data_IF_697293809189
#
_entry.id   IF_697293809189
#
_cell.length_a   1.000
_cell.length_b   1.000
_cell.length_c   1.000
_cell.angle_alpha   90.00
_cell.angle_beta   90.00
_cell.angle_gamma   90.00
#
_symmetry.space_group_name_H-M   'P 1'
#
loop_
_entity.id
_entity.type
_entity.pdbx_description
1 polymer ?
#
# COMPACT_ATOMS: atom_id res chain seq x y z
N UNK A 1 19.23 20.73 -19.80
CA UNK A 1 18.22 19.14 -20.40
C UNK A 1 16.97 19.20 -20.76
N UNK A 2 16.78 18.26 -21.52
CA UNK A 2 15.11 18.48 -22.23
C UNK A 2 14.32 17.82 -21.17
N UNK A 3 13.28 18.45 -20.82
CA UNK A 3 12.29 17.54 -20.50
C UNK A 3 10.98 17.13 -21.45
N UNK A 4 10.44 15.65 -20.83
CA UNK A 4 9.66 15.37 -21.64
C UNK A 4 8.52 14.98 -21.15
N UNK A 5 7.45 15.28 -20.74
CA UNK A 5 6.25 14.60 -20.03
C UNK A 5 5.63 13.49 -20.38
N UNK A 6 5.83 12.38 -19.51
CA UNK A 6 5.05 11.50 -19.69
C UNK A 6 4.29 10.41 -18.81
N UNK A 7 3.21 9.69 -19.15
CA UNK A 7 2.52 9.20 -17.94
C UNK A 7 3.16 7.84 -18.11
N UNK A 8 3.24 7.37 -16.80
CA UNK A 8 3.47 6.21 -16.61
C UNK A 8 3.24 4.53 -16.87
N UNK A 9 1.45 4.91 -17.93
CA UNK A 9 1.39 4.38 -18.62
C UNK A 9 1.62 3.88 -19.87
N UNK A 10 2.06 5.26 -20.51
CA UNK A 10 3.14 5.52 -21.50
C UNK A 10 4.26 5.30 -22.10
N UNK A 11 5.26 4.42 -20.56
CA UNK A 11 6.00 4.16 -20.78
C UNK A 11 6.17 2.84 -21.16
N UNK A 12 6.02 2.22 -21.98
CA UNK A 12 5.66 1.42 -23.03
C UNK A 12 7.37 0.49 -23.49
N UNK A 13 7.29 -0.37 -23.92
CA UNK A 13 9.06 -0.62 -24.17
C UNK A 13 9.25 -0.20 -25.72
N UNK A 14 8.21 0.24 -26.63
CA UNK A 14 8.92 1.16 -27.82
C UNK A 14 8.60 2.24 -27.24
N UNK A 15 8.08 3.09 -26.14
CA UNK A 15 8.70 4.28 -25.64
C UNK A 15 9.96 4.52 -25.05
N UNK A 16 10.64 3.37 -24.22
CA UNK A 16 11.35 3.15 -23.53
C UNK A 16 12.73 3.20 -24.41
N UNK A 17 12.68 2.69 -25.78
CA UNK A 17 13.76 1.92 -26.68
C UNK A 17 13.97 3.80 -27.18
N UNK A 18 12.96 4.42 -27.49
CA UNK A 18 12.95 5.62 -27.67
C UNK A 18 13.65 6.81 -26.94
N UNK A 19 12.98 6.90 -26.14
CA UNK A 19 14.00 7.71 -24.75
C UNK A 19 15.55 6.87 -24.27
N UNK A 20 15.82 5.67 -24.57
CA UNK A 20 16.72 5.33 -24.22
C UNK A 20 18.35 6.16 -25.45
N UNK A 21 17.47 5.67 -26.50
CA UNK A 21 18.00 6.35 -28.11
C UNK A 21 18.45 7.95 -27.75
N UNK A 22 17.55 8.59 -27.26
CA UNK A 22 17.52 10.44 -27.20
C UNK A 22 18.60 10.63 -26.27
N UNK A 23 18.81 9.69 -25.15
CA UNK A 23 19.57 9.67 -23.62
C UNK A 23 21.12 9.81 -24.37
N UNK A 24 21.36 8.64 -25.65
CA UNK A 24 22.38 8.73 -26.10
C UNK A 24 22.97 10.28 -26.23
N UNK A 25 22.81 11.08 -27.03
CA UNK A 25 22.65 12.22 -27.78
C UNK A 25 22.85 13.39 -26.91
N UNK A 26 22.07 13.58 -26.06
CA UNK A 26 21.59 14.51 -24.98
C UNK A 26 21.56 13.97 -23.69
N UNK A 27 21.11 15.04 -22.39
CA UNK A 27 20.77 14.77 -21.18
C UNK A 27 19.24 15.15 -21.30
N UNK A 28 18.30 13.72 -21.12
CA UNK A 28 17.05 14.04 -20.89
C UNK A 28 16.43 13.99 -19.52
N UNK A 29 15.17 14.62 -19.26
CA UNK A 29 14.44 14.38 -18.21
C UNK A 29 13.25 13.91 -18.36
N UNK A 30 12.59 12.45 -18.30
CA UNK A 30 11.30 11.98 -18.36
C UNK A 30 10.45 12.38 -17.04
N UNK A 31 9.43 13.74 -17.08
CA UNK A 31 8.47 14.33 -16.05
C UNK A 31 7.47 13.36 -15.65
N UNK A 32 6.98 12.94 -14.80
CA UNK A 32 5.69 12.14 -14.62
C UNK A 32 4.71 12.62 -13.34
N UNK A 33 4.07 13.00 -13.33
CA UNK A 33 3.27 13.70 -12.51
C UNK A 33 3.41 13.19 -11.00
N UNK A 34 3.49 11.72 -10.74
CA UNK A 34 3.12 10.87 -9.45
C UNK A 34 3.99 9.53 -10.29
N UNK A 35 4.87 8.81 -9.11
CA UNK A 35 5.20 7.31 -9.52
C UNK A 35 3.79 6.10 -9.56
N UNK A 36 2.71 6.49 -9.57
CA UNK A 36 1.12 5.90 -10.03
C UNK A 36 1.81 4.83 -11.38
N UNK A 37 1.58 3.30 -11.42
CA UNK A 37 1.72 2.92 -12.72
C UNK A 37 3.27 2.76 -13.29
N UNK A 38 4.33 3.50 -12.46
CA UNK A 38 5.30 3.06 -12.44
C UNK A 38 6.32 2.06 -11.70
N UNK A 39 6.72 1.21 -12.29
CA UNK A 39 7.36 -0.19 -11.48
C UNK A 39 8.99 -0.37 -11.57
N UNK A 40 9.41 -0.99 -11.10
CA UNK A 40 10.66 -1.28 -11.35
C UNK A 40 11.41 -2.01 -12.77
N UNK A 41 10.53 -2.63 -13.35
CA UNK A 41 10.56 -3.08 -14.52
C UNK A 41 11.13 -2.10 -15.62
N UNK A 42 9.73 -1.29 -15.49
CA UNK A 42 10.32 -0.60 -16.50
C UNK A 42 11.41 0.64 -16.20
N UNK A 43 11.35 0.76 -14.84
CA UNK A 43 12.54 2.02 -14.69
C UNK A 43 14.07 1.20 -15.66
N UNK A 44 14.19 -0.22 -14.57
CA UNK A 44 15.58 -0.76 -15.20
C UNK A 44 15.66 -1.03 -16.59
N UNK A 45 14.93 -0.77 -17.35
CA UNK A 45 15.08 -0.71 -18.76
C UNK A 45 15.21 0.90 -19.24
N UNK A 46 15.21 2.04 -18.40
CA UNK A 46 16.54 3.11 -18.91
C UNK A 46 17.46 3.20 -18.64
N UNK A 47 17.65 3.95 -19.56
CA UNK A 47 19.36 3.97 -19.74
C UNK A 47 19.69 4.96 -18.31
N UNK A 48 21.24 4.78 -17.78
CA UNK A 48 21.52 5.95 -16.60
C UNK A 48 21.50 6.97 -16.97
N UNK A 49 21.81 7.37 -18.17
CA UNK A 49 21.84 9.44 -17.98
C UNK A 49 20.66 9.82 -18.84
N UNK A 50 18.96 8.93 -18.13
CA UNK A 50 17.96 9.89 -18.04
C UNK A 50 17.51 9.76 -16.79
N UNK A 51 17.39 11.34 -16.30
CA UNK A 51 16.69 11.65 -14.92
C UNK A 51 15.49 11.70 -15.29
N UNK A 52 14.83 10.95 -14.17
CA UNK A 52 13.40 10.69 -13.61
C UNK A 52 13.03 11.73 -12.68
N UNK A 53 11.94 12.63 -13.45
CA UNK A 53 11.68 13.69 -12.81
C UNK A 53 10.09 13.56 -12.06
N UNK A 54 9.90 13.49 -11.03
CA UNK A 54 8.41 12.94 -10.20
C UNK A 54 7.99 14.47 -9.60
N UNK A 55 7.06 14.97 -10.32
CA UNK A 55 6.70 16.58 -9.75
C UNK A 55 5.85 16.22 -8.50
N UNK A 56 5.01 15.27 -8.05
CA UNK A 56 4.37 15.14 -6.69
C UNK A 56 3.23 15.75 -6.84
N UNK A 57 3.76 17.05 -5.47
CA UNK A 57 3.25 17.98 -4.78
C UNK A 57 4.17 19.82 -5.91
N UNK A 58 4.79 19.08 -6.26
CA UNK A 58 5.98 20.41 -6.88
C UNK A 58 5.89 20.80 -7.78
N UNK A 59 4.07 20.33 -8.59
CA UNK A 59 3.79 21.29 -10.01
C UNK A 59 4.45 22.76 -10.64
N UNK A 60 5.05 22.86 -11.64
CA UNK A 60 4.75 24.28 -11.62
C UNK A 60 4.13 24.89 -12.64
N UNK A 61 2.74 24.33 -12.38
CA UNK A 61 1.74 24.89 -12.64
C UNK A 61 1.36 26.13 -11.95
N UNK A 62 2.20 25.84 -10.32
CA UNK A 62 2.59 26.98 -9.41
C UNK A 62 3.10 27.38 -10.24
N UNK A 63 3.61 28.80 -10.35
CA UNK A 63 4.69 29.40 -10.14
C UNK A 63 5.60 29.43 -9.10
N UNK A 64 5.83 29.20 -7.92
CA UNK A 64 6.21 29.17 -7.10
C UNK A 64 7.39 27.79 -7.26
N UNK A 65 6.95 27.06 -7.79
CA UNK A 65 7.30 25.54 -7.87
C UNK A 65 8.41 25.59 -8.97
N UNK A 66 8.14 26.07 -9.94
CA UNK A 66 9.12 26.23 -11.06
C UNK A 66 10.12 27.04 -11.03
N UNK A 67 10.20 27.22 -9.39
CA UNK A 67 12.28 27.83 -8.76
C UNK A 67 12.67 26.82 -9.10
N UNK A 68 14.19 26.93 -9.43
CA UNK A 68 14.97 25.74 -9.28
C UNK A 68 14.99 24.86 -8.40
N UNK A 69 15.27 24.98 -7.01
CA UNK A 69 15.35 24.54 -5.58
C UNK A 69 14.15 23.71 -5.68
N UNK A 70 12.97 24.44 -6.23
CA UNK A 70 12.01 23.04 -6.19
C UNK A 70 12.28 22.13 -7.13
N UNK A 71 12.53 22.77 -8.47
CA UNK A 71 12.74 21.40 -9.66
C UNK A 71 13.72 20.51 -9.16
N UNK A 72 15.30 21.18 -8.68
CA UNK A 72 15.83 20.43 -8.16
C UNK A 72 15.32 18.76 -7.17
N UNK A 73 14.46 19.12 -6.48
CA UNK A 73 13.73 17.89 -5.45
C UNK A 73 13.11 17.09 -6.48
N UNK A 74 12.61 17.63 -7.92
CA UNK A 74 11.58 16.72 -8.50
C UNK A 74 12.86 15.42 -9.39
N UNK A 75 14.27 15.20 -9.21
CA UNK A 75 14.99 14.89 -9.94
C UNK A 75 15.81 13.90 -8.89
N UNK A 76 15.44 12.29 -9.94
CA UNK A 76 15.91 11.26 -9.22
C UNK A 76 16.92 10.60 -10.46
N UNK A 77 18.22 9.76 -9.91
CA UNK A 77 18.76 8.98 -11.01
C UNK A 77 18.21 7.62 -11.08
N UNK A 78 18.03 6.84 -11.87
CA UNK A 78 17.31 5.92 -12.09
C UNK A 78 18.19 4.36 -10.87
N UNK A 79 18.81 4.83 -10.24
CA UNK A 79 19.21 4.28 -9.15
C UNK A 79 18.54 4.74 -7.66
N UNK A 80 18.61 5.94 -7.88
CA UNK A 80 17.73 6.10 -6.60
C UNK A 80 15.92 5.95 -6.93
N UNK A 81 15.65 5.97 -8.03
CA UNK A 81 14.10 5.49 -8.43
C UNK A 81 14.05 4.38 -8.36
N UNK A 82 14.94 3.42 -8.37
CA UNK A 82 14.78 2.00 -7.77
C UNK A 82 14.54 1.71 -6.77
N UNK A 83 15.14 2.26 -5.84
CA UNK A 83 15.42 2.54 -4.63
C UNK A 83 13.97 2.91 -3.37
N UNK A 84 14.32 3.96 -4.67
CA UNK A 84 12.71 4.55 -3.88
C UNK A 84 11.51 3.90 -3.88
N UNK A 85 11.21 3.12 -5.42
CA UNK A 85 10.27 1.83 -5.84
C UNK A 85 10.30 1.14 -4.92
N UNK A 86 11.30 0.01 -4.42
CA UNK A 86 11.52 -0.95 -3.80
C UNK A 86 10.51 -0.57 -2.22
N UNK A 87 10.91 0.51 -1.99
CA UNK A 87 10.28 1.12 -0.08
C UNK A 87 8.71 1.32 -0.34
N UNK A 88 8.33 1.67 -1.58
CA UNK A 88 7.59 2.44 -1.63
C UNK A 88 5.81 1.16 -2.19
N UNK A 89 7.09 0.01 -3.30
CA UNK A 89 5.92 -1.41 -3.32
C UNK A 89 6.24 -1.69 -2.10
N UNK A 90 7.13 -2.43 -1.00
CA UNK A 90 7.35 -2.77 0.33
C UNK A 90 6.01 -2.50 1.35
N UNK A 91 5.49 -0.80 0.90
CA UNK A 91 4.41 -0.37 1.99
C UNK A 91 3.34 -0.58 1.58
N UNK A 92 3.16 -1.13 0.09
CA UNK A 92 2.31 -1.55 -0.54
C UNK A 92 1.99 -2.80 -0.27
N UNK A 93 2.77 -3.73 -0.70
CA UNK A 93 2.56 -5.09 -0.25
C UNK A 93 2.24 -5.41 1.17
N UNK A 94 1.60 -4.56 1.88
CA UNK A 94 1.35 -4.56 3.37
C UNK A 94 0.03 -4.19 3.47
N UNK A 95 -0.60 -3.59 2.48
CA UNK A 95 -1.64 -2.65 2.76
C UNK A 95 -2.91 -3.96 2.42
N UNK A 96 -3.79 -4.28 3.47
CA UNK A 96 -5.03 -5.08 2.75
C UNK A 96 -5.70 -4.69 1.70
N UNK A 97 -6.13 -4.61 0.54
CA UNK A 97 -6.96 -4.28 -0.87
C UNK A 97 -8.60 -3.77 0.17
N UNK A 98 -8.60 -4.48 1.11
CA UNK A 98 -10.00 -4.38 1.52
C UNK A 98 -10.22 -3.41 2.09
N UNK A 99 -9.05 -2.73 2.97
CA UNK A 99 -9.24 -1.90 3.96
C UNK A 99 -10.11 -0.34 2.79
N UNK A 100 -11.14 0.22 3.89
CA UNK A 100 -11.33 1.87 3.27
C UNK A 100 -10.21 2.69 3.17
N UNK A 101 -10.75 4.08 2.24
CA UNK A 101 -9.46 4.47 2.00
C UNK A 101 -9.02 5.29 3.64
N UNK A 102 -9.82 5.56 4.06
CA UNK A 102 -9.46 6.10 5.80
C UNK A 102 -8.31 4.64 6.48
N UNK A 103 -8.16 3.69 6.61
CA UNK A 103 -7.71 2.32 6.79
C UNK A 103 -6.61 2.86 6.26
N UNK A 104 -6.74 2.67 4.70
CA UNK A 104 -5.17 2.51 3.94
C UNK A 104 -4.41 3.41 4.32
N UNK A 105 -4.77 4.88 4.44
CA UNK A 105 -4.61 6.19 5.09
C UNK A 105 -3.43 5.97 6.46
N UNK A 106 -4.48 5.70 7.28
CA UNK A 106 -3.71 5.35 8.78
C UNK A 106 -3.07 4.79 8.81
N UNK A 107 -3.07 3.28 7.96
CA UNK A 107 -1.63 2.16 7.62
C UNK A 107 -0.20 2.91 7.21
N UNK A 108 -0.59 3.74 6.42
CA UNK A 108 0.45 4.23 5.93
C UNK A 108 1.11 5.42 6.51
N UNK A 109 0.65 6.13 6.66
CA UNK A 109 0.57 7.21 8.16
C UNK A 109 1.21 6.49 9.09
N UNK A 110 1.17 5.92 9.70
CA UNK A 110 1.93 4.85 11.16
C UNK A 110 2.92 4.41 10.27
N UNK A 111 2.89 3.79 9.28
CA UNK A 111 4.25 3.36 8.70
C UNK A 111 5.31 4.51 8.26
N UNK A 112 5.18 5.14 8.07
CA UNK A 112 6.12 6.31 7.73
C UNK A 112 6.53 6.85 9.31
N UNK A 113 5.65 7.30 10.15
CA UNK A 113 5.43 7.74 11.60
C UNK A 113 6.50 6.72 12.22
N UNK A 114 6.32 5.33 12.16
CA UNK A 114 7.92 5.04 12.82
C UNK A 114 9.05 4.79 11.83
N UNK A 115 8.81 4.34 10.59
CA UNK A 115 9.73 4.31 9.68
C UNK A 115 11.10 5.66 10.05
N UNK A 116 10.44 6.71 9.51
CA UNK A 116 11.19 8.03 9.35
C UNK A 116 11.62 9.00 10.40
N UNK A 117 12.59 9.56 10.41
CA UNK A 117 13.38 9.89 11.29
C UNK A 117 13.23 11.42 11.20
N UNK A 118 12.83 12.90 11.82
CA UNK A 118 13.08 13.83 11.75
C UNK A 118 14.66 14.71 11.88
N UNK A 119 15.11 15.03 11.02
CA UNK A 119 16.05 15.77 10.84
C UNK A 119 16.71 17.02 10.23
N UNK A 120 16.59 18.35 10.93
CA UNK A 120 16.91 19.49 10.13
C UNK A 120 18.27 19.77 9.48
N UNK A 121 19.36 18.72 9.74
CA UNK A 121 20.62 19.10 9.18
C UNK A 121 20.85 18.07 8.39
N UNK A 122 20.18 17.16 7.77
CA UNK A 122 19.99 16.85 6.47
C UNK A 122 20.15 17.10 5.39
N UNK A 123 20.78 16.33 4.34
CA UNK A 123 21.04 17.12 3.21
C UNK A 123 19.74 18.18 2.24
N UNK A 124 19.90 19.36 1.60
CA UNK A 124 18.67 20.00 1.75
C UNK A 124 18.04 19.82 0.51
N UNK A 125 18.25 18.36 -0.38
CA UNK A 125 17.45 18.17 -1.43
C UNK A 125 16.62 16.75 -0.98
N UNK A 126 17.89 16.32 -0.69
CA UNK A 126 17.26 14.71 -0.46
C UNK A 126 16.21 14.68 1.05
N UNK A 127 16.47 15.15 1.95
CA UNK A 127 15.20 15.67 2.91
C UNK A 127 14.07 16.39 2.65
N UNK A 128 14.09 16.56 1.26
CA UNK A 128 12.84 17.22 0.88
C UNK A 128 12.24 16.67 -0.10
N UNK A 129 12.46 15.58 -0.64
CA UNK A 129 12.08 14.83 -1.69
C UNK A 129 11.77 13.25 -1.43
N UNK A 130 11.47 12.22 -2.33
CA UNK A 130 11.15 11.20 -2.41
C UNK A 130 12.61 10.00 -1.49
N UNK A 131 13.61 10.41 -1.47
CA UNK A 131 14.95 9.82 -1.29
C UNK A 131 14.57 9.72 0.64
N UNK A 132 14.07 10.91 1.41
CA UNK A 132 13.58 10.61 2.13
C UNK A 132 13.36 9.05 2.81
N UNK A 133 11.97 8.06 1.91
CA UNK A 133 11.83 6.55 2.16
C UNK A 133 13.19 6.02 1.91
N UNK A 134 14.52 6.59 1.47
CA UNK A 134 15.72 5.20 1.19
C UNK A 134 16.83 5.39 2.88
N UNK A 135 16.60 7.17 2.80
CA UNK A 135 17.23 7.39 3.87
C UNK A 135 16.96 7.46 5.38
N UNK A 136 15.84 7.20 5.72
CA UNK A 136 15.01 6.78 6.79
C UNK A 136 14.68 8.40 7.95
N UNK A 137 15.18 9.63 6.74
CA UNK A 137 15.73 10.59 7.44
C UNK A 137 15.31 12.11 6.26
N UNK A 138 14.78 13.10 7.24
CA UNK A 138 13.90 14.15 6.60
C UNK A 138 13.64 15.35 7.08
N UNK A 139 12.37 16.30 6.55
CA UNK A 139 12.04 17.42 7.16
C UNK A 139 10.73 17.71 6.68
N UNK A 140 9.84 18.58 7.46
CA UNK A 140 8.57 18.49 6.76
C UNK A 140 7.95 18.03 4.93
N UNK A 141 8.85 18.99 4.41
CA UNK A 141 8.64 19.36 2.58
C UNK A 141 8.70 17.65 2.01
N UNK A 142 9.70 16.71 2.75
CA UNK A 142 10.07 15.76 2.47
C UNK A 142 8.74 14.54 3.08
N UNK A 143 8.48 14.64 4.07
CA UNK A 143 7.30 13.93 4.79
C UNK A 143 6.11 14.04 4.11
N UNK A 144 5.56 15.25 3.85
CA UNK A 144 4.64 15.36 2.93
C UNK A 144 4.27 15.08 1.56
N UNK A 145 5.37 15.00 0.61
CA UNK A 145 5.72 14.74 -0.59
C UNK A 145 5.48 13.05 -0.61
N UNK A 146 6.18 12.41 0.09
CA UNK A 146 5.83 10.73 0.57
C UNK A 146 4.60 10.33 0.97
N UNK A 147 3.71 11.28 2.05
CA UNK A 147 2.48 10.84 1.59
C UNK A 147 1.65 10.72 1.17
N UNK A 148 1.51 12.14 0.04
CA UNK A 148 1.14 12.36 -0.92
C UNK A 148 1.36 11.34 -2.07
N UNK A 149 2.52 10.46 -2.05
CA UNK A 149 2.97 9.85 -3.48
C UNK A 149 2.21 8.49 -2.70
N UNK A 150 2.54 8.26 -1.74
CA UNK A 150 1.41 6.88 -1.61
C UNK A 150 0.13 6.97 -1.76
N UNK A 151 -0.31 8.36 -1.01
CA UNK A 151 -2.05 8.26 -1.71
C UNK A 151 -2.02 8.37 -3.17
N UNK A 152 -1.53 8.71 -3.82
CA UNK A 152 -1.58 8.89 -5.04
C UNK A 152 -1.43 7.83 -6.03
N UNK A 153 -0.61 6.81 -5.39
CA UNK A 153 -0.37 5.83 -5.86
C UNK A 153 -1.57 4.26 -5.67
N UNK A 154 -2.35 4.38 -4.16
CA UNK A 154 -3.59 4.06 -4.11
C UNK A 154 -4.59 4.76 -4.53
N UNK A 155 -4.57 5.57 -5.12
CA UNK A 155 -6.00 6.55 -5.58
C UNK A 155 -6.64 7.01 -4.80
N UNK A 156 -6.04 7.53 -3.82
CA UNK A 156 -6.59 8.19 -2.52
C UNK A 156 -6.11 9.70 -2.94
N UNK A 157 -7.26 10.65 -3.02
CA UNK A 157 -7.11 12.22 -3.21
C UNK A 157 -6.05 12.40 -1.93
N UNK A 158 -4.81 13.13 -1.96
CA UNK A 158 -3.93 14.09 -1.12
C UNK A 158 -3.64 14.88 -1.87
N UNK A 159 -3.38 16.35 -1.17
CA UNK A 159 -3.50 17.36 -1.73
C UNK A 159 -1.80 17.95 -1.05
N UNK A 160 -0.87 18.43 -1.33
CA UNK A 160 0.44 18.75 -0.56
C UNK A 160 -0.08 19.88 -1.03
N UNK A 161 0.32 20.92 0.18
CA UNK A 161 -0.01 22.46 0.68
C UNK A 161 1.79 22.88 1.05
N UNK A 162 2.09 24.09 0.67
CA UNK A 162 3.48 24.50 1.64
C UNK A 162 3.02 26.12 1.41
N UNK A 163 3.85 26.38 2.73
CA UNK A 163 3.89 27.82 2.56
C UNK A 163 5.39 27.52 2.34
N UNK A 164 6.14 28.80 1.96
CA UNK A 164 7.63 29.15 1.30
C UNK A 164 7.84 29.08 2.46
N UNK A 165 9.39 28.31 2.78
CA UNK A 165 10.07 28.39 3.76
C UNK A 165 10.13 28.36 5.09
N UNK A 166 8.88 27.69 5.06
CA UNK A 166 7.71 27.90 6.53
C UNK A 166 7.50 26.35 6.53
N UNK A 167 6.70 25.76 6.13
CA UNK A 167 6.20 24.54 6.36
C UNK A 167 5.24 24.07 5.49
N UNK A 168 4.95 22.34 5.33
CA UNK A 168 4.67 21.69 4.36
C UNK A 168 3.57 20.65 5.06
N UNK A 169 2.45 20.24 4.84
CA UNK A 169 1.67 19.16 5.02
C UNK A 169 0.87 19.15 4.07
N UNK A 170 0.00 18.23 4.35
CA UNK A 170 -1.10 17.42 3.37
C UNK A 170 -2.42 17.48 4.01
N UNK A 171 -3.50 18.00 3.00
CA UNK A 171 -5.15 17.67 3.15
C UNK A 171 -5.33 16.20 2.26
N UNK A 172 -6.26 15.43 2.94
CA UNK A 172 -6.47 14.09 2.83
C UNK A 172 -7.82 14.50 2.48
N UNK A 173 -8.63 13.71 1.47
CA UNK A 173 -9.88 13.43 1.08
C UNK A 173 -10.05 12.22 1.15
N UNK A 174 -11.47 11.96 1.81
CA UNK A 174 -12.06 10.95 2.03
C UNK A 174 -13.59 11.49 1.65
N UNK A 175 -14.66 10.33 1.33
CA UNK A 175 -15.98 10.30 1.29
C UNK A 175 -16.37 12.17 1.12
N UNK A 176 -15.91 12.56 0.40
CA UNK A 176 -16.29 14.13 -0.24
C UNK A 176 -15.58 15.15 0.96
N UNK A 177 -15.02 14.56 2.04
CA UNK A 177 -14.70 15.43 3.25
C UNK A 177 -13.11 15.61 3.17
N UNK A 178 -12.43 16.61 3.50
CA UNK A 178 -11.12 16.78 3.82
C UNK A 178 -11.18 17.02 5.23
N UNK A 179 -9.70 16.56 5.36
CA UNK A 179 -8.79 16.44 6.71
C UNK A 179 -7.16 16.84 6.12
N UNK A 180 -6.72 17.29 7.62
CA UNK A 180 -5.42 18.34 8.22
C UNK A 180 -4.79 17.02 8.25
N UNK A 181 -3.53 16.93 7.70
CA UNK A 181 -2.48 15.87 7.95
C UNK A 181 -0.98 16.73 8.20
N UNK A 182 -0.23 16.17 9.24
CA UNK A 182 0.75 16.53 9.80
C UNK A 182 1.72 15.65 10.10
N UNK A 183 1.84 14.79 9.43
CA UNK A 183 3.07 13.75 9.58
C UNK A 183 4.66 14.11 10.42
N UNK A 184 5.03 15.34 9.84
CA UNK A 184 6.26 16.17 10.39
C UNK A 184 5.84 16.49 12.03
N UNK A 185 4.68 16.09 12.75
CA UNK A 185 5.02 16.77 14.34
C UNK A 185 4.84 14.97 14.95
N UNK A 186 4.14 14.45 14.40
CA UNK A 186 3.81 13.08 14.92
C UNK A 186 5.25 12.68 14.73
N UNK A 187 6.35 12.43 13.68
CA UNK A 187 7.44 12.04 13.40
C UNK A 187 8.06 12.56 14.65
N UNK A 188 8.33 13.93 15.10
CA UNK A 188 9.23 15.12 15.60
C UNK A 188 8.72 14.26 17.19
N UNK A 189 7.65 13.98 17.73
CA UNK A 189 7.41 13.67 18.82
C UNK A 189 6.35 12.31 18.72
N UNK A 190 7.06 11.39 18.26
CA UNK A 190 7.09 9.93 18.39
C UNK A 190 8.14 9.66 19.40
N UNK A 191 6.82 8.84 20.78
CA UNK A 191 8.02 8.07 22.25
C UNK A 191 8.03 6.83 22.08
N UNK A 192 8.86 5.92 22.17
CA UNK A 192 9.06 4.43 21.56
C UNK A 192 8.87 4.24 20.25
N UNK A 193 9.27 4.63 19.24
CA UNK A 193 8.53 4.42 17.91
C UNK A 193 6.96 4.08 17.59
N UNK A 194 6.66 4.39 18.65
CA UNK A 194 5.23 4.61 18.08
C UNK A 194 4.34 5.85 17.87
N UNK A 195 3.94 6.15 16.61
CA UNK A 195 2.85 7.15 16.06
C UNK A 195 1.43 7.71 17.37
N UNK A 196 1.61 8.83 17.42
CA UNK A 196 0.44 9.38 18.28
C UNK A 196 -0.91 9.50 17.97
N UNK A 197 -0.78 9.89 16.34
CA UNK A 197 -1.84 10.59 15.43
C UNK A 197 -2.42 12.04 15.64
N UNK A 198 -1.95 12.59 16.29
CA UNK A 198 -2.49 13.57 16.99
C UNK A 198 -2.28 14.53 15.90
N UNK A 199 -1.45 14.33 14.92
CA UNK A 199 -1.86 15.85 13.50
C UNK A 199 -2.42 14.75 12.78
N UNK A 200 -2.93 13.38 12.84
CA UNK A 200 -3.72 13.04 11.69
C UNK A 200 -5.31 13.41 11.89
N UNK A 201 -5.76 14.43 10.81
CA UNK A 201 -7.06 14.57 11.18
C UNK A 201 -7.57 15.08 12.72
N UNK A 202 -6.99 15.76 13.40
CA UNK A 202 -7.17 16.20 14.65
C UNK A 202 -7.72 17.69 14.91
N UNK A 203 -8.13 18.30 13.90
CA UNK A 203 -8.18 20.10 13.78
C UNK A 203 -9.10 20.39 13.33
N UNK A 204 -9.95 20.89 13.47
CA UNK A 204 -10.99 21.74 12.42
C UNK A 204 -10.21 22.83 11.76
N UNK A 205 -11.10 23.67 10.48
CA UNK A 205 -10.24 24.61 9.98
C UNK A 205 -9.82 25.90 10.47
N UNK A 206 -10.41 26.15 11.90
CA UNK A 206 -9.91 27.21 12.61
C UNK A 206 -8.43 27.09 13.28
N UNK A 207 -8.71 25.80 14.18
CA UNK A 207 -7.69 25.20 14.44
C UNK A 207 -6.23 25.09 13.48
N UNK A 208 -6.47 24.28 12.53
CA UNK A 208 -5.56 23.92 11.52
C UNK A 208 -4.56 25.54 11.12
N UNK A 209 -5.73 26.16 10.10
CA UNK A 209 -4.71 27.00 9.76
C UNK A 209 -4.90 28.51 10.58
N UNK A 210 -5.15 28.49 11.69
CA UNK A 210 -5.17 29.36 12.78
C UNK A 210 -3.99 29.05 13.54
N UNK A 211 -3.28 28.09 13.46
CA UNK A 211 -1.78 27.62 13.46
C UNK A 211 -0.38 28.39 12.77
N UNK A 212 0.55 29.43 13.19
CA UNK A 212 1.09 29.75 12.19
C UNK A 212 2.31 28.83 11.21
N UNK A 213 2.14 27.41 11.21
CA UNK A 213 3.04 26.47 11.03
C UNK A 213 1.85 26.69 9.39
N UNK A 214 0.78 26.35 9.96
CA UNK A 214 -0.17 26.07 8.53
C UNK A 214 -0.73 26.90 8.14
N UNK A 215 -0.76 28.27 8.42
CA UNK A 215 -1.74 29.69 8.06
C UNK A 215 -1.28 29.73 6.72
N UNK A 216 -1.58 29.63 5.53
CA UNK A 216 -1.64 30.46 4.28
C UNK A 216 -2.46 31.99 3.76
N UNK A 217 -2.95 32.16 4.87
CA UNK A 217 -3.57 33.53 4.76
C UNK A 217 -2.71 34.67 3.47
N UNK A 218 -1.16 34.52 4.06
CA UNK A 218 -0.67 34.99 2.59
C UNK A 218 -0.03 34.36 1.39
N UNK A 219 -0.13 32.85 1.30
CA UNK A 219 -0.25 32.00 0.18
C UNK A 219 -0.57 32.17 -0.92
N UNK A 220 -0.50 32.70 -1.83
CA UNK A 220 -1.54 32.76 -2.99
C UNK A 220 -1.78 31.69 -3.75
N UNK A 221 -0.99 30.54 -4.14
CA UNK A 221 -1.01 29.52 -4.98
C UNK A 221 -1.62 28.61 -4.50
N UNK A 222 -1.98 28.23 -2.91
CA UNK A 222 -2.51 26.82 -1.97
C UNK A 222 -3.82 27.54 -1.93
N UNK A 223 -4.87 26.55 -1.98
CA UNK A 223 -6.40 26.67 -1.30
C UNK A 223 -5.90 25.69 0.01
N UNK A 224 -7.19 27.30 0.95
CA UNK A 224 -7.55 26.93 2.17
C UNK A 224 -8.98 26.03 2.02
N UNK A 225 -8.99 24.54 2.56
CA UNK A 225 -9.79 23.60 2.41
C UNK A 225 -10.97 23.64 3.89
N UNK A 226 -12.25 23.43 3.50
CA UNK A 226 -12.99 23.50 4.79
C UNK A 226 -12.58 21.83 5.60
N UNK A 227 -12.02 22.13 6.52
CA UNK A 227 -11.53 20.27 7.19
C UNK A 227 -12.65 20.13 8.18
N UNK A 228 -12.51 18.59 8.20
CA UNK A 228 -13.63 17.99 9.21
C UNK A 228 -12.45 17.21 10.09
N UNK A 229 -13.05 17.07 11.05
CA UNK A 229 -12.09 16.09 12.16
C UNK A 229 -12.94 14.53 12.38
N UNK A 230 -11.71 13.72 12.10
CA UNK A 230 -12.03 12.20 12.79
C UNK A 230 -12.04 12.63 14.32
N UNK A 231 -13.12 11.83 15.23
CA UNK A 231 -12.64 11.42 16.72
C UNK A 231 -12.42 10.12 16.71
N UNK A 232 -11.45 10.03 17.85
CA UNK A 232 -10.90 9.12 18.86
C UNK A 232 -11.52 7.64 18.13
N UNK A 233 -12.98 7.82 18.19
CA UNK A 233 -13.28 6.17 18.32
C UNK A 233 -13.36 5.88 16.94
N UNK A 234 -13.50 6.77 15.32
CA UNK A 234 -13.19 6.71 14.12
C UNK A 234 -11.52 6.17 14.36
N UNK A 235 -11.04 6.55 14.55
CA UNK A 235 -8.77 6.53 14.46
C UNK A 235 -8.59 4.87 14.99
N UNK A 236 -9.82 4.82 16.53
CA UNK A 236 -9.04 3.38 17.63
C UNK A 236 -10.40 2.15 16.19
N UNK A 237 -11.45 2.48 15.97
CA UNK A 237 -12.33 1.53 15.10
C UNK A 237 -10.88 1.16 13.99
N UNK A 238 -10.37 1.97 13.26
CA UNK A 238 -9.32 1.74 11.98
C UNK A 238 -8.67 1.09 12.54
N UNK A 239 -7.39 1.48 13.65
CA UNK A 239 -6.34 1.37 14.30
C UNK A 239 -6.64 -0.32 14.70
N UNK A 240 -8.16 -1.15 14.93
CA UNK A 240 -8.30 -2.33 14.98
C UNK A 240 -8.60 -3.01 14.34
N UNK A 241 -8.83 -2.41 13.20
CA UNK A 241 -9.21 -3.03 11.93
C UNK A 241 -8.18 -3.22 11.35
N UNK A 242 -6.85 -2.25 10.87
CA UNK A 242 -5.50 -3.08 10.83
C UNK A 242 -5.15 -3.88 11.16
N UNK A 243 -5.54 -3.82 12.55
CA UNK A 243 -4.35 -4.84 13.84
C UNK A 243 -5.07 -6.23 13.44
N UNK A 244 -6.68 -6.34 13.21
CA UNK A 244 -7.27 -6.98 13.15
C UNK A 244 -7.16 -8.23 12.06
N UNK A 245 -6.51 -7.82 10.99
CA UNK A 245 -6.47 -8.55 9.70
C UNK A 245 -5.34 -9.59 9.25
N UNK A 246 -5.08 -10.60 10.41
CA UNK A 246 -4.76 -12.02 10.14
C UNK A 246 -6.24 -12.74 9.97
N UNK A 247 -7.31 -12.26 10.65
CA UNK A 247 -8.57 -13.00 10.23
C UNK A 247 -9.64 -11.81 10.67
N UNK A 248 -10.38 -11.43 9.35
CA UNK A 248 -11.83 -10.99 9.58
C UNK A 248 -12.95 -11.54 8.71
N UNK A 249 -14.18 -11.36 9.02
CA UNK A 249 -15.31 -11.63 8.76
C UNK A 249 -15.79 -10.74 8.68
N UNK A 250 -16.64 -10.91 7.01
CA UNK A 250 -17.10 -9.38 6.48
C UNK A 250 -19.06 -10.27 5.99
N UNK A 251 -20.05 -9.52 6.56
CA UNK A 251 -21.36 -10.01 5.96
C UNK A 251 -21.12 -10.37 4.86
N UNK A 252 -22.11 -11.18 4.94
CA UNK A 252 -22.69 -10.55 2.57
C UNK A 252 -24.20 -10.30 2.80
N UNK A 253 -24.49 -9.94 1.24
CA UNK A 253 -25.46 -9.02 0.80
C UNK A 253 -26.02 -9.18 0.18
N UNK A 254 -27.28 -9.46 -0.44
CA UNK A 254 -28.14 -10.17 -1.92
C UNK A 254 -28.05 -8.76 -2.38
N UNK A 255 -27.22 -8.70 -3.88
CA UNK A 255 -26.99 -8.28 -5.24
C UNK A 255 -27.99 -8.99 -6.05
N UNK A 256 -28.98 -7.66 -5.97
CA UNK A 256 -30.53 -8.31 -7.44
C UNK A 256 -30.06 -7.89 -8.73
N UNK A 257 -28.74 -7.38 -8.78
CA UNK A 257 -28.80 -7.21 -10.11
C UNK A 257 -28.07 -8.23 -11.04
N UNK A 258 -27.23 -8.95 -9.94
CA UNK A 258 -26.47 -10.72 -10.44
C UNK A 258 -27.14 -11.96 -9.59
N UNK A 259 -28.35 -10.99 -9.29
CA UNK A 259 -28.54 -12.10 -8.03
C UNK A 259 -27.99 -13.09 -7.39
N UNK A 260 -27.18 -12.82 -6.59
CA UNK A 260 -26.28 -13.60 -5.75
C UNK A 260 -25.99 -13.23 -4.63
N UNK A 261 -25.41 -13.64 -3.44
CA UNK A 261 -25.46 -13.49 -2.03
C UNK A 261 -23.80 -12.76 -2.92
N UNK A 262 -23.59 -11.62 -2.06
CA UNK A 262 -22.07 -11.09 -2.35
C UNK A 262 -21.41 -10.86 -1.41
N UNK A 263 -19.90 -10.36 -1.14
CA UNK A 263 -19.53 -9.92 -0.19
C UNK A 263 -18.05 -9.29 -0.77
N UNK A 264 -18.25 -7.78 -0.29
CA UNK A 264 -16.83 -6.68 -1.14
C UNK A 264 -15.80 -6.96 -0.43
N UNK A 265 -14.64 -7.78 -0.83
CA UNK A 265 -13.19 -8.08 -0.68
C UNK A 265 -12.92 -6.73 -1.39
N UNK A 266 -12.65 -4.75 -0.69
CA UNK A 266 -12.21 -3.99 -1.19
C UNK A 266 -13.46 -3.56 -2.59
N UNK A 267 -12.79 -3.27 -3.42
CA UNK A 267 -13.35 -3.31 -4.52
C UNK A 267 -13.73 -4.29 -5.28
N UNK A 268 -12.90 -5.86 -5.03
CA UNK A 268 -13.52 -7.13 -5.63
C UNK A 268 -14.53 -7.92 -4.87
N UNK A 269 -15.68 -8.43 -5.89
CA UNK A 269 -16.94 -8.80 -5.40
C UNK A 269 -16.22 -10.27 -5.06
N UNK A 270 -16.77 -10.99 -4.33
CA UNK A 270 -16.73 -12.47 -4.11
C UNK A 270 -18.36 -13.00 -3.83
N UNK A 271 -18.48 -13.57 -4.88
CA UNK A 271 -19.81 -14.34 -4.86
C UNK A 271 -20.40 -15.68 -4.32
N UNK A 272 -21.31 -16.03 -4.19
CA UNK A 272 -21.56 -16.93 -3.36
C UNK A 272 -22.02 -17.64 -3.88
N UNK A 273 -21.67 -18.42 -5.01
CA UNK A 273 -22.78 -19.95 -5.99
C UNK A 273 -22.54 -20.95 -5.36
N UNK A 274 -23.84 -21.24 -4.85
CA UNK A 274 -24.28 -22.54 -4.63
C UNK A 274 -23.77 -22.61 -3.01
N UNK A 275 -23.26 -22.19 -1.98
CA UNK A 275 -22.07 -22.01 -0.93
C UNK A 275 -20.74 -22.29 -1.29
N UNK A 276 -20.32 -21.96 -2.60
CA UNK A 276 -19.04 -21.69 -2.53
C UNK A 276 -18.53 -20.36 -3.01
N UNK A 277 -17.69 -19.93 -2.23
CA UNK A 277 -17.16 -18.42 -2.60
C UNK A 277 -16.31 -18.46 -3.42
N UNK A 278 -16.73 -17.83 -4.63
CA UNK A 278 -15.90 -17.57 -6.01
C UNK A 278 -15.14 -15.60 -6.53
N UNK A 279 -14.97 -15.68 -7.61
CA UNK A 279 -14.39 -14.26 -7.95
C UNK A 279 -14.31 -14.86 -9.19
N UNK A 280 -13.82 -13.64 -10.55
CA UNK A 280 -14.29 -13.88 -11.47
C UNK A 280 -12.44 -13.12 -11.97
N UNK A 281 -11.90 -12.78 -10.93
CA UNK A 281 -10.52 -12.56 -11.56
C UNK A 281 -9.49 -13.55 -11.46
N UNK A 282 -8.52 -13.28 -12.39
CA UNK A 282 -7.55 -14.67 -12.68
C UNK A 282 -6.71 -14.95 -12.50
N UNK A 283 -6.73 -14.35 -10.82
CA UNK A 283 -5.93 -14.61 -9.48
C UNK A 283 -6.42 -15.64 -8.62
N UNK A 284 -7.32 -16.24 -9.17
CA UNK A 284 -8.03 -17.07 -7.72
C UNK A 284 -8.15 -18.45 -8.21
N UNK A 285 -8.81 -19.14 -7.28
CA UNK A 285 -8.79 -20.27 -7.23
C UNK A 285 -9.80 -21.09 -6.14
N UNK A 286 -11.27 -21.78 -6.39
CA UNK A 286 -11.93 -21.76 -5.42
C UNK A 286 -11.95 -23.51 -5.41
N UNK A 287 -11.95 -23.70 -4.11
CA UNK A 287 -11.68 -25.53 -3.80
C UNK A 287 -12.69 -25.97 -2.86
N UNK A 288 -12.81 -27.26 -3.56
CA UNK A 288 -14.57 -27.66 -2.96
C UNK A 288 -13.28 -28.94 -2.22
N UNK A 289 -14.03 -29.17 -0.90
CA UNK A 289 -13.53 -30.22 0.47
C UNK A 289 -14.69 -31.62 0.06
N UNK A 290 -14.12 -32.74 0.73
CA UNK A 290 -15.22 -33.73 0.64
C UNK A 290 -16.25 -33.68 1.40
N UNK A 291 -15.92 -32.80 2.76
CA UNK A 291 -17.28 -32.85 3.62
C UNK A 291 -18.29 -31.62 2.93
N UNK A 292 -18.32 -30.98 1.94
CA UNK A 292 -18.96 -30.48 0.67
C UNK A 292 -18.56 -28.84 1.65
N UNK A 293 -17.88 -28.52 2.15
CA UNK A 293 -17.39 -27.28 2.93
C UNK A 293 -16.19 -26.42 1.67
N UNK A 294 -16.20 -25.47 1.10
CA UNK A 294 -15.45 -24.78 0.60
C UNK A 294 -15.04 -23.50 0.75
N UNK A 295 -13.92 -22.78 0.23
CA UNK A 295 -13.01 -21.91 0.02
C UNK A 295 -12.23 -21.07 -1.31
N UNK A 296 -12.27 -19.79 -1.25
CA UNK A 296 -11.82 -19.09 -2.38
C UNK A 296 -9.97 -18.72 -1.81
N UNK A 297 -8.82 -19.26 -2.83
CA UNK A 297 -7.33 -18.44 -2.94
C UNK A 297 -8.01 -17.66 -3.45
N UNK A 298 -7.32 -16.62 -2.82
CA UNK A 298 -6.84 -15.51 -3.75
C UNK A 298 -5.11 -15.18 -3.73
N UNK A 299 -4.63 -15.60 -4.86
CA UNK A 299 -3.00 -14.86 -4.90
C UNK A 299 -2.92 -13.01 -4.71
N UNK A 300 -2.22 -12.55 -4.14
CA UNK A 300 -2.27 -11.00 -3.50
C UNK A 300 -1.14 -11.00 -4.23
N UNK A 301 -0.29 -11.92 -5.33
CA UNK A 301 1.01 -11.31 -6.05
C UNK A 301 2.35 -10.91 -5.39
N UNK A 302 2.19 -11.44 -4.02
CA UNK A 302 3.44 -10.99 -3.12
C UNK A 302 4.14 -12.28 -3.04
N UNK A 303 5.05 -12.12 -3.12
CA UNK A 303 6.18 -13.59 -3.04
C UNK A 303 7.38 -13.14 -2.19
N UNK A 304 8.02 -13.54 -1.61
CA UNK A 304 9.23 -13.11 -1.06
C UNK A 304 10.22 -14.94 -0.85
N UNK A 305 11.19 -14.83 -0.97
CA UNK A 305 12.52 -16.38 -1.37
C UNK A 305 11.41 -17.62 -1.48
N UNK A 306 10.31 -17.40 -2.69
CA UNK A 306 9.71 -18.82 -3.15
C UNK A 306 8.54 -18.87 -2.20
N UNK A 307 8.47 -18.23 -0.86
CA UNK A 307 7.28 -18.44 -0.15
C UNK A 307 5.92 -17.26 -0.97
N UNK A 308 5.01 -17.87 -1.68
CA UNK A 308 3.64 -17.28 -2.29
C UNK A 308 2.45 -16.52 -1.22
N UNK A 309 1.58 -15.72 -0.73
CA UNK A 309 1.12 -15.41 0.05
C UNK A 309 -0.30 -15.31 -0.57
N UNK A 310 -1.99 -15.55 0.12
CA UNK A 310 -2.68 -15.83 -0.04
C UNK A 310 -3.63 -15.57 0.87
N UNK A 311 -4.87 -14.30 0.31
CA UNK A 311 -5.77 -14.69 0.71
C UNK A 311 -6.59 -15.78 0.82
N UNK A 312 -6.86 -16.50 1.84
CA UNK A 312 -8.22 -18.03 2.22
C UNK A 312 -9.39 -17.34 2.69
N UNK A 313 -10.58 -17.29 1.73
CA UNK A 313 -11.91 -17.07 2.02
C UNK A 313 -12.58 -18.23 1.82
N UNK A 314 -13.12 -18.19 3.31
CA UNK A 314 -14.18 -19.26 3.81
C UNK A 314 -16.05 -18.81 3.78
N UNK A 315 -16.77 -19.60 2.85
CA UNK A 315 -17.85 -18.87 3.26
C UNK A 315 -18.85 -19.67 4.71
N UNK A 316 -19.40 -18.99 5.84
CA UNK A 316 -20.13 -19.60 6.57
C UNK A 316 -21.46 -19.21 6.89
N UNK A 317 -22.12 -20.24 6.33
CA UNK A 317 -23.74 -19.95 5.99
C UNK A 317 -24.35 -20.06 6.79
N UNK A 318 -24.09 -20.24 7.88
CA UNK A 318 -24.90 -20.08 9.45
C UNK A 318 -25.45 -18.61 9.96
N UNK A 319 -24.30 -17.47 9.59
CA UNK A 319 -24.45 -15.95 10.06
C UNK A 319 -24.38 -15.62 8.79
N UNK A 320 -24.41 -15.96 7.13
CA UNK A 320 -24.25 -15.00 6.02
C UNK A 320 -23.07 -14.06 5.95
N UNK A 321 -21.93 -14.73 6.32
CA UNK A 321 -20.61 -14.22 6.28
C UNK A 321 -19.56 -15.12 5.25
N UNK A 322 -18.34 -14.39 5.03
CA UNK A 322 -17.46 -14.69 4.56
C UNK A 322 -16.36 -14.29 5.94
N UNK A 323 -14.84 -15.33 6.27
CA UNK A 323 -14.11 -15.50 6.84
C UNK A 323 -13.24 -15.73 6.02
N UNK A 324 -11.78 -14.30 6.39
CA UNK A 324 -10.88 -13.86 5.71
C UNK A 324 -9.68 -14.21 6.43
N UNK A 325 -8.75 -15.26 5.61
CA UNK A 325 -7.38 -15.49 6.80
C UNK A 325 -6.36 -15.08 5.78
N UNK A 326 -5.17 -14.46 6.42
CA UNK A 326 -4.04 -14.48 5.49
C UNK A 326 -2.94 -15.84 5.75
N UNK A 327 -2.92 -16.51 4.44
CA UNK A 327 -1.82 -17.63 4.30
C UNK A 327 -0.56 -17.35 3.46
N UNK A 328 0.53 -18.59 3.76
CA UNK A 328 1.66 -18.26 3.05
C UNK A 328 2.25 -19.92 2.68
N UNK A 329 2.80 -20.23 1.42
CA UNK A 329 2.69 -21.63 1.14
C UNK A 329 4.21 -21.23 -0.62
N UNK A 330 5.20 -22.55 -0.30
CA UNK A 330 5.60 -22.52 -1.37
C UNK A 330 4.95 -22.62 -2.46
N UNK A 331 4.04 -23.83 -2.67
CA UNK A 331 2.82 -24.13 -3.28
C UNK A 331 2.38 -23.14 -4.50
N UNK A 332 2.16 -23.12 -5.82
CA UNK A 332 1.39 -22.04 -6.19
C UNK A 332 -0.18 -22.93 -6.58
N UNK A 333 -0.80 -22.07 -5.97
CA UNK A 333 -2.07 -23.29 -5.76
C UNK A 333 -3.12 -22.74 -6.80
N UNK A 334 -2.75 -21.62 -7.73
CA UNK A 334 -3.18 -21.50 -9.26
C UNK A 334 -3.37 -22.06 -10.11
N UNK A 335 -2.27 -23.26 -10.06
CA UNK A 335 -1.62 -24.04 -10.80
C UNK A 335 -1.74 -25.35 -10.99
N UNK A 336 -2.61 -25.81 -10.01
CA UNK A 336 -2.95 -27.24 -9.41
C UNK A 336 -4.08 -28.07 -10.41
N UNK A 337 -3.42 -29.34 -10.63
CA UNK A 337 -4.34 -30.15 -10.97
C UNK A 337 -5.49 -30.42 -10.24
N UNK A 338 -6.28 -31.42 -11.18
CA UNK A 338 -7.63 -31.31 -10.42
C UNK A 338 -7.38 -32.47 -8.86
N UNK A 339 -6.81 -32.88 -9.37
CA UNK A 339 -6.31 -33.93 -8.28
C UNK A 339 -5.52 -33.26 -7.18
N UNK A 340 -4.47 -32.88 -7.74
CA UNK A 340 -3.74 -32.18 -6.07
C UNK A 340 -4.47 -31.51 -5.47
N UNK A 341 -6.05 -30.62 -6.61
CA UNK A 341 -6.48 -29.77 -5.65
C UNK A 341 -7.85 -30.30 -4.31
N UNK A 342 -7.92 -31.85 -4.84
CA UNK A 342 -8.80 -32.38 -3.92
C UNK A 342 -7.74 -32.78 -2.34
N UNK A 343 -6.31 -33.10 -2.70
CA UNK A 343 -5.39 -33.52 -1.46
C UNK A 343 -5.29 -31.99 -1.17
N UNK A 344 -4.79 -31.10 -1.61
CA UNK A 344 -4.64 -30.18 -0.92
C UNK A 344 -5.34 -29.47 -0.20
N UNK A 345 -6.86 -29.27 -0.24
CA UNK A 345 -7.68 -28.92 -0.14
C UNK A 345 -8.88 -29.37 1.15
N UNK A 346 -7.99 -31.22 1.13
CA UNK A 346 -8.94 -31.44 2.42
C UNK A 346 -7.99 -31.98 3.37
N UNK A 347 -6.36 -31.95 3.14
CA UNK A 347 -5.26 -31.90 3.87
C UNK A 347 -4.84 -30.92 4.43
N UNK A 348 -3.71 -30.11 3.23
CA UNK A 348 -2.85 -28.99 3.45
C UNK A 348 -3.51 -27.50 3.92
N UNK A 349 -4.65 -27.54 3.23
CA UNK A 349 -5.33 -26.36 3.53
C UNK A 349 -6.95 -26.96 4.38
N UNK A 350 -6.83 -28.10 5.16
CA UNK A 350 -8.30 -28.41 5.81
C UNK A 350 -8.35 -27.12 6.77
N UNK A 351 -9.85 -26.80 7.31
CA UNK A 351 -10.31 -26.06 8.10
C UNK A 351 -9.37 -25.98 9.39
N UNK A 352 -9.70 -27.40 10.06
CA UNK A 352 -9.02 -27.45 11.13
C UNK A 352 -7.11 -26.99 11.05
N UNK A 353 -6.19 -27.30 10.09
CA UNK A 353 -5.07 -27.04 10.01
C UNK A 353 -4.88 -25.59 10.05
N UNK A 354 -5.42 -24.78 8.82
CA UNK A 354 -5.58 -23.58 8.46
C UNK A 354 -5.46 -22.37 9.71
N UNK A 355 -6.59 -23.29 10.57
CA UNK A 355 -7.25 -22.13 11.76
C UNK A 355 -5.71 -22.58 12.88
N UNK A 356 -5.04 -23.84 12.74
CA UNK A 356 -3.93 -23.91 13.57
C UNK A 356 -2.68 -23.22 13.07
N UNK A 357 -2.67 -22.67 11.85
CA UNK A 357 -1.39 -22.19 11.22
C UNK A 357 -1.50 -21.04 11.40
N UNK A 358 -2.76 -19.99 11.14
CA UNK A 358 -2.65 -18.69 11.41
C UNK A 358 -2.73 -18.88 12.61
N UNK A 359 -3.38 -19.09 13.45
CA UNK A 359 -3.03 -18.56 15.03
C UNK A 359 -1.76 -18.94 15.95
N UNK A 360 -0.96 -19.67 15.14
CA UNK A 360 0.26 -20.40 16.08
C UNK A 360 1.82 -19.75 14.96
N UNK A 361 1.12 -20.01 13.70
CA UNK A 361 2.48 -20.06 12.96
C UNK A 361 2.18 -18.99 12.10
N UNK A 362 1.86 -17.86 12.26
CA UNK A 362 1.58 -16.72 11.20
C UNK A 362 0.91 -16.60 9.66
N UNK A 363 -0.04 -18.26 9.90
CA UNK A 363 -0.86 -18.58 8.15
C UNK A 363 0.23 -18.95 7.11
N UNK A 364 1.66 -19.17 7.81
CA UNK A 364 2.45 -20.20 7.04
C UNK A 364 1.97 -21.82 7.11
N UNK A 365 1.44 -22.07 5.76
CA UNK A 365 0.81 -23.68 5.62
C UNK A 365 2.11 -24.58 5.17
N UNK A 366 2.68 -24.56 4.84
CA UNK A 366 4.03 -25.01 3.99
C UNK A 366 3.74 -25.44 2.81
N UNK A 367 4.50 -26.38 2.32
CA UNK A 367 4.11 -27.65 0.84
C UNK A 367 3.80 -28.42 0.84
N UNK A 368 3.16 -29.16 -0.02
CA UNK A 368 2.64 -30.57 -0.26
C UNK A 368 3.96 -31.32 -1.43
N UNK A 369 4.48 -32.71 -0.90
CA UNK A 369 5.75 -33.26 -1.26
C UNK A 369 4.41 -34.28 -2.20
N UNK A 370 5.32 -34.96 -4.00
CA UNK A 370 4.51 -35.43 -4.32
C UNK A 370 4.32 -36.85 -3.96
N UNK A 371 5.03 -37.10 -2.85
CA UNK A 371 4.19 -38.55 -2.19
C UNK A 371 3.05 -38.00 -1.29
N UNK A 372 2.24 -36.84 -1.58
CA UNK A 372 1.25 -36.40 -0.54
C UNK A 372 1.17 -36.11 0.75
N UNK A 373 2.51 -36.01 1.17
CA UNK A 373 3.01 -35.60 3.03
C UNK A 373 3.44 -34.07 2.76
N UNK A 374 2.69 -33.94 3.37
CA UNK A 374 2.45 -32.22 3.70
C UNK A 374 3.87 -31.74 5.06
N UNK A 375 4.24 -30.99 5.14
CA UNK A 375 5.19 -30.53 6.33
C UNK A 375 4.61 -31.04 7.63
N UNK A 376 5.65 -31.51 8.42
CA UNK A 376 4.86 -31.96 9.75
C UNK A 376 4.43 -31.03 10.70
N UNK A 377 3.50 -30.91 11.18
CA UNK A 377 2.47 -29.74 12.13
C UNK A 377 3.86 -28.79 12.69
N UNK A 378 4.83 -29.20 13.12
CA UNK A 378 6.05 -28.50 14.15
C UNK A 378 7.36 -28.17 13.08
N UNK A 379 7.53 -28.48 11.32
CA UNK A 379 8.36 -28.19 10.80
C UNK A 379 9.09 -26.72 10.92
N UNK A 380 7.89 -26.03 10.83
CA UNK A 380 7.86 -24.40 10.85
C UNK A 380 8.85 -24.46 12.25
N UNK A 381 8.67 -24.61 13.01
CA UNK A 381 9.74 -24.55 14.11
C UNK A 381 10.99 -25.16 14.42
N UNK A 382 10.73 -26.19 13.67
CA UNK A 382 12.25 -27.52 13.76
C UNK A 382 12.97 -27.25 12.62
N UNK A 383 12.03 -26.63 11.80
CA UNK A 383 13.73 -26.91 10.85
C UNK A 383 13.28 -25.39 9.89
N UNK A 384 12.91 -24.80 9.85
CA UNK A 384 12.32 -23.14 9.63
C UNK A 384 12.92 -21.92 10.54
N UNK A 385 12.91 -22.42 11.59
CA UNK A 385 12.72 -20.89 12.73
C UNK A 385 11.99 -20.62 12.76
N UNK A 386 10.28 -20.83 12.39
CA UNK A 386 9.64 -20.19 12.57
C UNK A 386 8.67 -20.33 13.89
N UNK A 387 8.96 -19.98 14.64
CA UNK A 387 8.28 -19.92 16.40
C UNK A 387 7.18 -19.39 16.31
N UNK A 388 6.41 -20.30 17.21
CA UNK A 388 4.83 -20.09 17.41
C UNK A 388 4.78 -18.87 18.23
N UNK A 389 3.57 -17.63 18.10
CA UNK A 389 3.60 -16.81 18.57
C UNK A 389 3.71 -17.11 20.20
N UNK A 390 4.53 -16.33 20.61
CA UNK A 390 4.09 -16.18 22.28
C UNK A 390 2.86 -15.71 22.59
N UNK A 391 1.93 -16.47 23.26
CA UNK A 391 0.14 -16.29 23.53
C UNK A 391 0.79 -14.87 24.74
#
# INVERSE_FOLDING_TARGET
MKKINVSASELNLEAIYKYNELARRRNIALVLENTKGLTKEKVELLSDNITISILGGLNPVKRKFAREHYQKRTYYTKREMLEILDVLEEIERLINPVWSDLEKAIFVYQRLCIQLHYNEYADEVKSRNLMVLVNDEGVCAGFALVYKEMMDRLGINCYYQNKSHHHAFNVLEIDNKYYGIDLTWDISEKMYNKCSFDYFAASNSLEFYGNIHHNLSDEKEEKMFHLSVLNDEQIKTALINIDMYPNCTIPCQYDYTVNKEIAMIGLNPIYIDNNVPCSYNNNTVSMLRSDGSSFLLIATGNSSNGINEYLYVEYNKSNNTIDIKRIYSEMDFLYLSNEDRKDVANDLLSRKRINEKVTNYNGYVGYMKYSRRFYRANFEEQVLNIYRRAC
#
